data_IF_288695747727
#
_entry.id   IF_288695747727
#
_cell.length_a   1.000
_cell.length_b   1.000
_cell.length_c   1.000
_cell.angle_alpha   90.00
_cell.angle_beta   90.00
_cell.angle_gamma   90.00
#
_symmetry.space_group_name_H-M   'P 1'
#
loop_
_entity.id
_entity.type
_entity.pdbx_description
1 polymer ?
#
# COMPACT_ATOMS: atom_id res chain seq x y z
N UNK A 1 -35.40 29.61 26.87
CA UNK A 1 -34.61 31.05 27.74
C UNK A 1 -33.43 31.30 26.82
N UNK A 2 -33.72 32.24 26.53
CA UNK A 2 -33.09 33.43 25.98
C UNK A 2 -32.03 34.01 26.49
N UNK A 3 -30.43 34.04 25.97
CA UNK A 3 -30.24 35.43 26.48
C UNK A 3 -29.11 35.71 24.64
N UNK A 4 -29.42 36.33 24.09
CA UNK A 4 -28.32 37.13 23.14
C UNK A 4 -27.02 38.05 23.84
N UNK A 5 -26.21 37.87 23.27
CA UNK A 5 -25.57 38.77 24.17
C UNK A 5 -24.36 39.64 22.50
N UNK A 6 -24.79 41.17 22.39
CA UNK A 6 -24.76 42.03 21.21
C UNK A 6 -23.04 42.24 21.32
N UNK A 7 -22.38 42.99 19.69
CA UNK A 7 -21.64 43.47 19.62
C UNK A 7 -21.64 45.03 20.05
N UNK A 8 -20.36 45.58 20.36
CA UNK A 8 -20.19 47.05 20.29
C UNK A 8 -18.48 47.18 19.54
N UNK A 9 -19.22 47.96 18.67
CA UNK A 9 -18.79 49.24 18.01
C UNK A 9 -18.18 50.39 18.50
N UNK A 10 -16.70 50.25 18.29
CA UNK A 10 -16.37 51.96 18.69
C UNK A 10 -15.51 52.94 17.27
N UNK A 11 -15.18 54.06 17.88
CA UNK A 11 -14.90 54.71 16.72
C UNK A 11 -13.71 55.26 16.62
N UNK A 12 -12.84 55.42 15.06
CA UNK A 12 -11.85 56.07 14.76
C UNK A 12 -11.83 57.38 15.38
N UNK A 13 -11.30 58.34 15.77
CA UNK A 13 -10.23 59.33 15.97
C UNK A 13 -9.45 59.73 15.49
N UNK A 14 -9.44 60.72 14.06
CA UNK A 14 -8.39 62.05 13.39
C UNK A 14 -7.53 62.51 14.27
N UNK A 15 -6.26 62.57 14.46
CA UNK A 15 -5.61 63.51 14.98
C UNK A 15 -4.34 64.28 14.10
N UNK A 16 -3.54 65.57 14.50
CA UNK A 16 -3.56 66.13 12.91
C UNK A 16 -2.06 65.93 12.62
N UNK A 17 -1.71 66.69 11.46
CA UNK A 17 -0.47 66.47 10.81
C UNK A 17 0.56 67.47 11.62
N UNK A 18 2.11 66.80 11.80
CA UNK A 18 2.96 67.60 11.70
C UNK A 18 4.25 67.58 10.89
N UNK A 19 4.01 68.25 10.00
CA UNK A 19 5.63 68.35 9.12
C UNK A 19 6.49 68.83 9.70
N UNK A 20 7.87 67.94 9.89
CA UNK A 20 9.28 68.09 10.15
C UNK A 20 9.94 67.86 9.33
N UNK A 21 11.43 67.88 9.02
CA UNK A 21 12.20 68.35 7.94
C UNK A 21 13.13 67.01 7.76
N UNK A 22 13.31 67.27 6.56
CA UNK A 22 14.43 65.83 6.43
C UNK A 22 15.98 65.80 6.48
N UNK A 23 16.65 65.37 7.04
CA UNK A 23 18.02 65.20 7.13
C UNK A 23 18.24 64.21 5.57
N UNK A 24 19.35 64.88 4.80
CA UNK A 24 19.57 63.80 3.48
C UNK A 24 20.82 62.73 4.46
N UNK A 25 20.55 62.06 4.43
CA UNK A 25 21.64 60.54 4.86
C UNK A 25 22.08 59.86 3.28
N UNK A 26 23.03 60.43 3.13
CA UNK A 26 23.79 59.66 1.51
C UNK A 26 23.85 58.00 2.20
N UNK A 27 23.27 57.40 1.81
CA UNK A 27 23.64 55.93 2.10
C UNK A 27 24.26 54.90 0.91
N UNK A 28 25.69 54.80 1.33
CA UNK A 28 26.68 54.33 0.13
C UNK A 28 25.90 52.68 -0.05
N UNK A 29 24.86 52.18 -1.03
CA UNK A 29 24.44 50.89 -1.12
C UNK A 29 25.66 49.81 -1.18
N UNK A 30 26.48 49.19 -0.26
CA UNK A 30 27.35 47.95 -0.47
C UNK A 30 26.25 47.08 -1.46
N UNK A 31 26.57 46.55 -2.40
CA UNK A 31 25.81 45.73 -2.69
C UNK A 31 26.39 44.27 -2.16
N UNK A 32 26.19 43.48 -1.39
CA UNK A 32 26.36 41.58 -1.12
C UNK A 32 25.72 41.50 -2.26
N UNK A 33 26.47 40.84 -3.24
CA UNK A 33 26.20 39.69 -4.17
C UNK A 33 25.71 38.12 -3.02
N UNK A 34 24.36 37.94 -2.21
CA UNK A 34 24.58 36.61 -1.93
C UNK A 34 24.85 35.74 -2.91
N UNK A 35 25.67 35.21 -3.43
CA UNK A 35 25.66 33.95 -4.20
C UNK A 35 24.99 32.86 -3.67
N UNK A 36 23.94 32.53 -3.75
CA UNK A 36 23.10 31.23 -3.55
C UNK A 36 23.35 30.27 -3.95
N UNK A 37 24.32 29.15 -3.65
CA UNK A 37 24.84 27.54 -3.77
C UNK A 37 23.44 26.85 -3.92
N UNK A 38 22.63 27.01 -5.08
CA UNK A 38 22.41 25.85 -4.69
C UNK A 38 22.88 24.23 -5.13
N UNK A 39 23.22 23.93 -3.80
CA UNK A 39 23.15 22.47 -3.93
C UNK A 39 22.19 21.39 -4.92
N UNK A 40 22.42 21.01 -5.84
CA UNK A 40 21.51 20.09 -6.03
C UNK A 40 21.57 18.85 -5.21
N UNK A 41 20.51 18.23 -4.44
CA UNK A 41 20.25 17.14 -4.07
C UNK A 41 20.20 15.64 -5.13
N UNK A 42 20.22 14.70 -5.67
CA UNK A 42 20.14 14.01 -6.55
C UNK A 42 19.15 13.45 -5.84
N UNK A 43 17.82 13.76 -6.56
CA UNK A 43 16.53 12.89 -6.22
C UNK A 43 17.36 11.33 -6.74
N UNK A 44 16.97 10.61 -5.94
CA UNK A 44 17.07 9.34 -5.82
C UNK A 44 15.62 8.59 -7.10
N UNK A 45 15.96 8.84 -8.83
CA UNK A 45 14.81 8.52 -9.03
C UNK A 45 14.39 6.66 -9.44
N UNK A 46 13.89 6.07 -8.22
CA UNK A 46 13.29 4.84 -8.07
C UNK A 46 13.04 4.52 -9.57
N UNK A 47 13.34 3.59 -10.10
CA UNK A 47 12.88 3.03 -11.33
C UNK A 47 11.14 2.30 -11.33
N UNK A 48 9.87 3.00 -11.74
CA UNK A 48 9.15 2.57 -12.07
C UNK A 48 8.01 1.53 -12.30
N UNK A 49 8.31 0.48 -11.69
CA UNK A 49 8.51 -1.21 -12.03
C UNK A 49 6.93 -1.06 -11.66
N UNK A 50 6.14 -1.90 -12.33
CA UNK A 50 4.75 -2.05 -12.50
C UNK A 50 4.54 -4.19 -12.11
N UNK A 51 3.70 -4.34 -10.77
CA UNK A 51 3.23 -5.77 -11.00
C UNK A 51 2.48 -6.14 -12.38
N UNK A 52 3.15 -7.59 -12.68
CA UNK A 52 2.18 -8.39 -13.60
C UNK A 52 0.81 -9.03 -12.81
N UNK A 53 -0.54 -8.93 -13.04
CA UNK A 53 -1.29 -8.92 -12.67
C UNK A 53 -2.35 -9.93 -13.04
N UNK A 54 -2.24 -11.77 -12.64
CA UNK A 54 -3.21 -12.35 -13.16
C UNK A 54 -4.38 -12.68 -12.31
N UNK A 55 -5.45 -13.33 -13.02
CA UNK A 55 -6.49 -14.10 -12.27
C UNK A 55 -6.38 -15.50 -12.62
N UNK A 56 -6.41 -16.15 -11.92
CA UNK A 56 -6.61 -17.59 -11.88
C UNK A 56 -7.83 -18.52 -11.05
N UNK A 57 -8.77 -18.64 -11.91
CA UNK A 57 -10.66 -19.03 -11.76
C UNK A 57 -10.14 -20.50 -11.34
N UNK A 58 -10.83 -21.00 -10.33
CA UNK A 58 -11.07 -22.40 -10.41
C UNK A 58 -12.32 -22.75 -10.30
N UNK A 59 -13.01 -23.83 -11.13
CA UNK A 59 -14.76 -24.48 -11.23
C UNK A 59 -14.95 -24.70 -9.76
N UNK A 60 -16.62 -24.28 -9.55
CA UNK A 60 -17.33 -24.90 -8.49
C UNK A 60 -18.63 -24.88 -9.12
N UNK A 61 -19.32 -25.45 -8.74
CA UNK A 61 -21.10 -26.22 -9.41
C UNK A 61 -22.27 -25.72 -8.40
N UNK A 62 -23.21 -25.87 -8.88
CA UNK A 62 -24.05 -25.27 -8.24
C UNK A 62 -25.33 -24.49 -8.35
N UNK A 63 -26.43 -24.75 -8.17
CA UNK A 63 -27.63 -24.06 -8.53
C UNK A 63 -28.37 -23.21 -7.74
N UNK A 64 -27.82 -22.96 -6.75
CA UNK A 64 -28.51 -22.30 -5.48
C UNK A 64 -27.03 -21.58 -4.96
N UNK A 65 -27.18 -20.42 -4.30
CA UNK A 65 -26.24 -19.86 -3.60
C UNK A 65 -25.19 -20.89 -2.42
N UNK A 66 -25.99 -21.58 -1.41
CA UNK A 66 -25.53 -22.68 -0.76
C UNK A 66 -24.86 -23.39 -1.54
N UNK A 67 -25.98 -24.19 -2.38
CA UNK A 67 -24.49 -25.02 -3.61
C UNK A 67 -23.36 -24.58 -4.08
N UNK A 68 -23.02 -23.35 -4.39
CA UNK A 68 -21.94 -22.65 -5.23
C UNK A 68 -20.92 -22.39 -3.78
N UNK A 69 -21.42 -21.96 -2.41
CA UNK A 69 -20.67 -21.80 -1.19
C UNK A 69 -20.14 -23.21 -0.87
N UNK A 70 -21.00 -24.22 -0.76
CA UNK A 70 -20.66 -25.85 -0.50
C UNK A 70 -19.20 -26.05 -1.62
N UNK A 71 -19.48 -25.95 -2.22
CA UNK A 71 -18.63 -26.15 -3.76
C UNK A 71 -17.26 -25.95 -3.41
N UNK A 72 -17.29 -24.14 -2.90
CA UNK A 72 -16.16 -23.50 -2.73
C UNK A 72 -15.17 -24.16 -1.74
N UNK A 73 -15.87 -24.82 -0.51
CA UNK A 73 -15.57 -25.39 0.51
C UNK A 73 -14.70 -26.73 0.13
N UNK A 74 -15.38 -27.08 -1.05
CA UNK A 74 -14.79 -28.58 -1.09
C UNK A 74 -13.46 -28.22 -2.30
N UNK A 75 -13.60 -27.30 -3.26
CA UNK A 75 -12.50 -27.14 -4.20
C UNK A 75 -11.93 -25.63 -4.00
N UNK A 76 -12.05 -25.09 -2.91
CA UNK A 76 -11.31 -23.66 -3.07
C UNK A 76 -9.46 -23.89 -2.91
N UNK A 77 -8.75 -23.09 -3.06
CA UNK A 77 -7.34 -23.10 -2.76
C UNK A 77 -7.31 -23.83 -1.43
N UNK A 78 -6.33 -24.75 -1.28
CA UNK A 78 -5.58 -24.64 0.03
C UNK A 78 -5.01 -23.82 1.17
N UNK A 79 -5.68 -23.54 1.84
CA UNK A 79 -5.08 -22.54 3.34
C UNK A 79 -4.03 -23.16 4.01
N UNK A 80 -3.36 -22.34 4.34
CA UNK A 80 -2.30 -22.45 6.08
C UNK A 80 -2.96 -23.10 6.70
N UNK A 81 -3.06 -24.77 7.39
CA UNK A 81 -3.82 -25.49 8.07
C UNK A 81 -4.61 -26.76 7.09
N UNK A 82 -5.86 -26.94 7.50
CA UNK A 82 -6.60 -27.79 7.05
C UNK A 82 -7.92 -28.00 6.49
N UNK A 83 -8.13 -26.38 6.29
CA UNK A 83 -9.23 -25.73 5.57
C UNK A 83 -8.77 -25.19 3.90
N UNK A 84 -9.71 -24.63 3.32
CA UNK A 84 -9.56 -24.24 2.30
C UNK A 84 -10.35 -22.69 2.44
N UNK A 85 -9.95 -22.43 1.31
CA UNK A 85 -10.15 -20.46 1.32
C UNK A 85 -11.00 -20.63 0.53
N UNK A 86 -11.97 -19.45 0.39
CA UNK A 86 -12.73 -18.70 -0.89
C UNK A 86 -12.11 -18.54 -2.05
N UNK A 87 -10.95 -17.74 -1.63
CA UNK A 87 -10.01 -16.89 -2.46
C UNK A 87 -8.58 -16.86 -2.14
N UNK A 88 -7.43 -16.93 -3.12
CA UNK A 88 -6.42 -16.40 -2.60
C UNK A 88 -5.45 -15.92 -3.07
N UNK A 89 -5.06 -14.70 -2.83
CA UNK A 89 -3.71 -14.13 -3.43
C UNK A 89 -2.54 -14.47 -3.10
N UNK A 90 -1.60 -15.31 -3.85
CA UNK A 90 -0.41 -15.24 -4.05
C UNK A 90 0.45 -14.38 -4.73
N UNK A 91 1.99 -14.54 -4.74
CA UNK A 91 3.00 -13.88 -5.45
C UNK A 91 4.06 -14.34 -5.76
N UNK A 92 4.57 -14.33 -6.90
CA UNK A 92 6.09 -14.44 -6.85
C UNK A 92 7.25 -13.13 -7.32
N UNK A 93 8.07 -13.38 -6.39
CA UNK A 93 9.12 -11.66 -6.30
C UNK A 93 10.43 -12.49 -6.15
N UNK A 94 10.96 -11.84 -7.90
CA UNK A 94 12.27 -11.65 -7.63
C UNK A 94 12.91 -10.53 -8.14
N UNK A 95 14.29 -10.08 -7.39
CA UNK A 95 15.18 -9.22 -7.62
C UNK A 95 16.42 -9.52 -8.19
N UNK A 96 16.55 -8.12 -8.99
CA UNK A 96 18.31 -7.87 -9.89
C UNK A 96 18.61 -6.89 -8.46
N UNK A 97 19.71 -7.82 -8.19
CA UNK A 97 20.28 -6.97 -7.46
C UNK A 97 22.02 -6.97 -7.79
N UNK A 98 22.89 -5.39 -7.46
CA UNK A 98 24.42 -5.20 -7.51
C UNK A 98 24.74 -4.80 -6.40
N UNK A 99 25.43 -5.38 -6.12
CA UNK A 99 26.69 -4.90 -5.04
C UNK A 99 28.15 -4.51 -5.48
N UNK A 100 28.15 -3.72 -4.65
CA UNK A 100 29.56 -3.17 -5.11
C UNK A 100 30.28 -3.03 -4.02
N UNK A 101 31.30 -3.03 -3.64
CA UNK A 101 32.48 -3.08 -2.55
C UNK A 101 33.27 -1.23 -2.99
N UNK A 102 32.85 -0.26 -2.02
CA UNK A 102 33.55 1.08 -1.64
C UNK A 102 34.49 1.10 -0.58
N UNK A 103 35.58 1.04 -0.89
CA UNK A 103 37.10 0.85 0.28
C UNK A 103 36.77 -0.50 1.27
N UNK A 104 36.35 -0.16 2.23
CA UNK A 104 35.97 -1.02 2.73
C UNK A 104 34.71 -1.65 3.08
N UNK A 105 33.88 -0.79 3.01
CA UNK A 105 32.44 -1.20 2.66
C UNK A 105 32.06 -2.05 1.41
N UNK A 106 30.51 -2.59 1.73
CA UNK A 106 29.59 -2.98 0.65
C UNK A 106 28.42 -1.96 0.32
N UNK A 107 28.08 -1.83 -0.76
CA UNK A 107 26.83 -1.17 -1.10
C UNK A 107 26.11 -1.70 -1.77
N UNK A 108 24.61 -1.74 -1.40
CA UNK A 108 23.56 -2.09 -2.84
C UNK A 108 23.21 -1.05 -3.41
N UNK A 109 24.01 -0.84 -4.69
CA UNK A 109 23.43 0.07 -5.64
C UNK A 109 22.52 -0.28 -7.09
N UNK A 110 22.23 -1.33 -6.88
CA UNK A 110 20.68 -1.67 -7.50
C UNK A 110 20.33 -2.55 -6.95
N UNK A 111 18.49 -2.35 -6.97
CA UNK A 111 17.90 -3.22 -6.33
C UNK A 111 16.26 -3.14 -7.22
N UNK A 112 16.40 -4.15 -8.27
CA UNK A 112 14.95 -3.75 -9.06
C UNK A 112 14.22 -5.15 -9.12
N UNK A 113 12.57 -4.88 -8.74
CA UNK A 113 11.91 -6.25 -8.61
C UNK A 113 11.37 -6.38 -9.58
N UNK A 114 10.73 -8.12 -9.48
CA UNK A 114 9.97 -7.84 -10.68
C UNK A 114 9.18 -8.87 -9.92
N UNK A 115 7.58 -8.67 -10.18
CA UNK A 115 6.56 -8.86 -9.12
C UNK A 115 5.46 -9.42 -9.97
N UNK A 116 4.94 -10.95 -9.81
CA UNK A 116 4.07 -11.46 -10.24
C UNK A 116 2.78 -11.70 -9.20
N UNK A 117 1.62 -10.97 -8.96
CA UNK A 117 0.46 -10.99 -8.47
C UNK A 117 -0.64 -11.93 -8.94
N UNK A 118 -1.01 -12.85 -7.98
CA UNK A 118 -1.58 -14.21 -8.61
C UNK A 118 -3.15 -14.27 -7.84
N UNK A 119 -4.21 -13.92 -8.57
CA UNK A 119 -5.87 -13.90 -7.57
C UNK A 119 -6.31 -15.41 -7.78
N UNK A 120 -6.36 -16.23 -7.00
CA UNK A 120 -7.14 -17.63 -6.88
C UNK A 120 -8.44 -17.42 -6.78
N UNK A 121 -9.41 -17.31 -8.01
CA UNK A 121 -10.98 -16.66 -7.67
C UNK A 121 -12.10 -17.95 -7.87
N UNK A 122 -12.98 -18.12 -7.37
CA UNK A 122 -14.19 -19.18 -7.88
C UNK A 122 -14.95 -18.53 -8.69
N UNK A 123 -15.57 -20.04 -10.03
CA UNK A 123 -15.97 -19.01 -11.27
C UNK A 123 -16.96 -20.73 -11.38
N UNK A 124 -18.09 -19.96 -11.25
CA UNK A 124 -19.43 -21.29 -11.89
C UNK A 124 -19.21 -21.33 -13.44
N UNK A 125 -19.01 -23.05 -13.17
CA UNK A 125 -19.00 -24.15 -14.44
C UNK A 125 -19.99 -23.67 -15.08
N UNK A 126 -21.49 -23.80 -14.88
CA UNK A 126 -22.06 -23.56 -15.86
C UNK A 126 -23.19 -22.17 -15.60
N UNK A 127 -24.17 -21.56 -16.15
CA UNK A 127 -24.49 -20.38 -16.17
C UNK A 127 -25.47 -20.63 -14.81
N UNK A 128 -26.04 -19.30 -14.16
CA UNK A 128 -26.81 -19.15 -13.11
C UNK A 128 -27.95 -19.25 -14.06
N UNK A 129 -29.12 -19.88 -12.56
CA UNK A 129 -30.57 -19.41 -12.71
C UNK A 129 -30.34 -17.93 -11.91
N UNK A 130 -31.55 -17.27 -12.91
CA UNK A 130 -31.49 -15.53 -12.69
C UNK A 130 -31.75 -15.05 -11.69
N UNK A 131 -32.39 -16.00 -10.21
CA UNK A 131 -32.71 -15.56 -8.80
C UNK A 131 -31.53 -15.75 -8.27
N UNK A 132 -30.55 -16.29 -8.52
CA UNK A 132 -28.57 -16.68 -8.03
C UNK A 132 -27.70 -16.07 -8.17
N UNK A 133 -28.07 -15.25 -9.63
CA UNK A 133 -27.30 -14.46 -10.67
C UNK A 133 -26.80 -13.23 -9.62
N UNK A 134 -27.52 -12.77 -9.32
CA UNK A 134 -27.35 -11.03 -8.54
C UNK A 134 -26.57 -11.43 -7.34
N UNK A 135 -26.98 -12.42 -6.63
CA UNK A 135 -26.19 -12.80 -5.12
C UNK A 135 -24.43 -12.84 -5.44
N UNK A 136 -24.43 -13.61 -6.03
CA UNK A 136 -23.27 -14.21 -6.91
C UNK A 136 -22.62 -13.34 -7.39
N UNK A 137 -23.08 -12.16 -8.23
CA UNK A 137 -22.20 -11.11 -8.71
C UNK A 137 -21.73 -10.07 -7.35
N UNK A 138 -22.69 -9.92 -6.69
CA UNK A 138 -22.28 -9.44 -5.47
C UNK A 138 -21.03 -9.84 -4.38
N UNK A 139 -22.06 -10.69 -4.76
CA UNK A 139 -20.26 -12.06 -3.18
C UNK A 139 -19.03 -11.95 -4.61
N UNK A 140 -18.88 -12.07 -5.63
CA UNK A 140 -17.97 -12.27 -6.29
C UNK A 140 -16.87 -11.32 -6.85
N UNK A 141 -17.85 -10.18 -6.12
CA UNK A 141 -16.82 -8.23 -6.60
C UNK A 141 -16.54 -8.24 -4.85
N UNK A 142 -16.92 -8.47 -4.15
CA UNK A 142 -16.70 -8.38 -2.89
C UNK A 142 -15.77 -9.20 -2.22
N UNK A 143 -15.59 -10.57 -3.58
CA UNK A 143 -14.30 -11.39 -2.91
C UNK A 143 -13.26 -10.59 -3.50
N UNK A 144 -13.47 -10.21 -5.16
CA UNK A 144 -12.32 -9.76 -5.80
C UNK A 144 -11.95 -8.71 -4.96
N UNK A 145 -12.52 -7.79 -4.85
CA UNK A 145 -11.93 -6.58 -4.19
C UNK A 145 -11.53 -6.52 -2.78
N UNK A 146 -11.83 -7.51 -1.77
CA UNK A 146 -10.46 -8.46 -0.50
C UNK A 146 -9.53 -8.54 -1.57
N UNK A 147 -9.45 -9.92 -2.33
CA UNK A 147 -8.00 -10.09 -2.65
C UNK A 147 -6.80 -8.78 -3.45
N UNK A 148 -7.93 -8.10 -4.00
CA UNK A 148 -6.76 -6.72 -4.20
C UNK A 148 -6.37 -6.30 -3.06
N UNK A 149 -7.15 -6.10 -1.90
CA UNK A 149 -6.23 -5.42 -1.03
C UNK A 149 -5.21 -6.22 -0.50
N UNK A 150 -5.19 -7.30 -0.64
CA UNK A 150 -4.18 -8.29 -0.21
C UNK A 150 -2.82 -7.93 -1.29
N UNK A 151 -3.42 -7.33 -2.36
CA UNK A 151 -2.36 -7.22 -3.69
C UNK A 151 -1.86 -6.47 -3.31
N UNK A 152 -2.21 -4.95 -3.00
CA UNK A 152 -1.72 -3.82 -2.27
C UNK A 152 -1.04 -3.65 -1.80
N UNK A 153 -1.30 -4.81 -0.45
CA UNK A 153 -0.02 -4.60 0.55
C UNK A 153 0.86 -5.70 0.44
N UNK A 154 1.15 -6.34 -0.75
CA UNK A 154 2.15 -6.86 -1.48
C UNK A 154 2.94 -5.99 -1.91
N UNK A 155 2.43 -5.24 -3.11
CA UNK A 155 3.25 -4.11 -3.70
C UNK A 155 3.26 -3.34 -2.50
N UNK A 156 2.80 -2.50 -1.83
CA UNK A 156 3.66 -1.43 -1.11
C UNK A 156 4.89 -2.32 -0.53
N UNK A 157 5.24 -3.45 0.44
CA UNK A 157 6.08 -4.86 1.21
C UNK A 157 6.98 -4.90 0.14
N UNK A 158 7.08 -4.66 -1.45
CA UNK A 158 8.16 -5.00 -2.54
C UNK A 158 8.63 -3.31 -2.83
N UNK A 159 7.96 -2.33 -2.42
CA UNK A 159 8.30 -0.45 -2.60
C UNK A 159 9.21 -0.45 -1.38
N UNK A 160 8.77 -0.75 -0.07
CA UNK A 160 9.31 -0.69 0.85
C UNK A 160 10.81 -1.43 1.06
N UNK A 161 10.82 -2.28 0.60
CA UNK A 161 12.23 -3.53 0.40
C UNK A 161 13.12 -3.00 -0.42
N UNK A 162 12.52 -1.89 -1.77
CA UNK A 162 13.14 -0.78 -2.79
C UNK A 162 13.92 -0.46 -2.14
N UNK A 163 13.06 0.67 -1.55
CA UNK A 163 13.59 1.90 -0.68
C UNK A 163 14.36 1.20 0.52
N UNK A 164 14.06 0.38 1.14
CA UNK A 164 15.50 0.19 2.24
C UNK A 164 16.83 -0.30 1.97
N UNK A 165 16.32 -1.07 0.82
CA UNK A 165 17.66 -1.32 -0.23
C UNK A 165 18.93 -0.97 -0.71
N UNK A 166 17.88 0.12 -2.10
CA UNK A 166 18.87 0.77 -1.96
C UNK A 166 19.79 1.59 -1.48
N UNK A 167 21.12 1.91 -1.60
CA UNK A 167 22.12 2.56 -0.57
C UNK A 167 22.37 2.00 0.61
N UNK A 168 21.73 0.49 0.71
CA UNK A 168 22.47 0.13 2.28
C UNK A 168 23.91 -0.10 1.89
N UNK A 169 24.00 0.27 3.04
CA UNK A 169 26.03 0.16 3.30
C UNK A 169 26.41 -0.31 4.41
N UNK A 170 27.08 -1.17 4.41
CA UNK A 170 27.53 -2.10 5.28
C UNK A 170 29.30 -1.31 5.63
N UNK A 171 30.03 -1.50 6.25
CA UNK A 171 31.47 -1.14 7.04
C UNK A 171 31.67 -2.48 7.06
N UNK A 172 33.11 -2.41 7.29
CA UNK A 172 34.34 -3.52 7.54
C UNK A 172 33.96 -5.13 6.60
N UNK A 173 33.34 -4.53 4.84
CA UNK A 173 32.71 -6.01 4.48
C UNK A 173 33.28 -6.18 2.53
N UNK A 174 34.28 -5.59 2.71
CA UNK A 174 34.76 -6.10 1.29
C UNK A 174 34.53 -6.85 0.33
N UNK A 175 34.20 -8.12 1.16
CA UNK A 175 33.83 -9.30 -0.22
C UNK A 175 32.15 -9.67 -0.27
N UNK A 176 31.26 -8.00 0.60
CA UNK A 176 29.73 -8.08 0.35
C UNK A 176 29.04 -9.58 1.20
N UNK A 177 29.64 -10.11 2.20
CA UNK A 177 29.22 -10.93 2.54
C UNK A 177 28.22 -10.57 3.94
N UNK A 178 28.96 -9.70 4.59
CA UNK A 178 27.66 -8.76 6.26
C UNK A 178 26.26 -8.38 5.25
N UNK A 179 26.65 -7.20 4.34
CA UNK A 179 25.64 -7.06 3.82
C UNK A 179 24.34 -7.45 3.17
N UNK A 180 24.44 -9.04 2.59
CA UNK A 180 23.48 -10.20 2.72
C UNK A 180 22.63 -10.58 3.83
N UNK A 181 23.82 -10.68 4.88
CA UNK A 181 22.77 -11.24 6.18
C UNK A 181 21.56 -9.74 6.57
N UNK A 182 22.70 -8.70 6.54
CA UNK A 182 22.11 -7.65 7.06
C UNK A 182 20.78 -7.64 6.14
N UNK A 183 21.03 -7.53 4.70
CA UNK A 183 19.64 -7.46 3.89
C UNK A 183 18.85 -8.72 4.53
N UNK A 184 19.19 -9.95 4.61
CA UNK A 184 17.73 -10.81 5.06
C UNK A 184 17.37 -10.59 6.19
N UNK A 185 17.85 -10.24 6.98
CA UNK A 185 17.53 -9.43 8.49
C UNK A 185 16.21 -8.99 8.27
N UNK A 186 16.44 -7.69 7.45
CA UNK A 186 15.31 -6.59 7.20
C UNK A 186 14.60 -7.04 5.94
N UNK A 187 14.63 -8.03 5.04
CA UNK A 187 13.90 -8.49 4.17
C UNK A 187 13.21 -9.14 5.35
N UNK A 188 13.20 -10.09 6.35
CA UNK A 188 12.30 -10.74 7.24
C UNK A 188 11.16 -10.16 7.67
N UNK A 189 12.06 -8.99 8.57
CA UNK A 189 10.89 -8.10 9.21
C UNK A 189 9.66 -7.42 8.58
N UNK A 190 9.87 -6.91 7.23
CA UNK A 190 9.27 -6.06 6.35
C UNK A 190 8.04 -7.32 6.03
N UNK A 191 8.50 -8.89 5.42
CA UNK A 191 7.47 -9.48 5.42
C UNK A 191 6.74 -9.98 6.62
N UNK A 192 7.09 -9.84 7.62
CA UNK A 192 6.44 -10.64 9.04
C UNK A 192 5.31 -9.00 8.84
N UNK A 193 5.49 -8.11 8.86
CA UNK A 193 4.66 -7.07 8.66
C UNK A 193 3.61 -7.08 8.07
N UNK A 194 3.91 -7.40 6.73
CA UNK A 194 2.87 -7.67 5.71
C UNK A 194 2.63 -8.54 5.93
N UNK A 195 3.11 -9.71 6.27
CA UNK A 195 1.62 -10.68 7.00
C UNK A 195 0.93 -10.70 8.09
N UNK A 196 1.24 -9.85 8.40
CA UNK A 196 0.52 -9.09 9.66
C UNK A 196 -0.41 -8.94 9.75
N UNK A 197 -0.28 -7.43 8.70
CA UNK A 197 -1.63 -6.72 8.03
C UNK A 197 -2.86 -7.27 7.10
N UNK A 198 -2.24 -8.35 6.57
CA UNK A 198 -3.20 -9.80 6.02
C UNK A 198 -4.09 -9.90 6.77
N UNK A 199 -3.13 -10.56 8.02
CA UNK A 199 -4.41 -11.73 9.18
C UNK A 199 -5.20 -10.59 9.82
N UNK A 200 -4.88 -9.00 10.24
CA UNK A 200 -5.40 -8.41 10.57
C UNK A 200 -6.86 -7.95 9.94
N UNK A 201 -6.52 -7.89 8.06
CA UNK A 201 -7.41 -7.47 7.53
C UNK A 201 -8.53 -8.40 7.33
N UNK A 202 -8.16 -9.93 6.73
CA UNK A 202 -8.66 -11.24 6.87
C UNK A 202 -9.59 -11.13 7.95
N UNK A 203 -9.33 -11.09 9.90
CA UNK A 203 -9.64 -11.26 10.58
C UNK A 203 -11.06 -10.22 11.00
N UNK A 204 -11.17 -8.96 10.47
CA UNK A 204 -11.81 -8.10 10.39
C UNK A 204 -12.79 -8.52 9.03
N UNK A 205 -12.63 -8.84 7.84
CA UNK A 205 -13.31 -8.86 6.87
C UNK A 205 -14.71 -10.27 7.01
N UNK A 206 -13.82 -10.85 7.64
CA UNK A 206 -14.42 -12.62 7.57
C UNK A 206 -15.10 -12.66 9.42
N UNK A 207 -14.59 -11.88 10.42
CA UNK A 207 -15.33 -11.80 11.53
C UNK A 207 -16.69 -11.51 11.53
N UNK A 208 -17.23 -11.15 12.40
CA UNK A 208 -18.58 -11.05 13.16
C UNK A 208 -18.65 -9.79 12.37
N UNK A 209 -20.27 -8.97 11.29
CA UNK A 209 -20.04 -8.25 10.76
C UNK A 209 -19.41 -7.63 9.97
N UNK A 210 -18.22 -8.64 9.49
CA UNK A 210 -17.62 -7.98 8.15
C UNK A 210 -18.18 -8.15 7.32
N UNK A 211 -17.05 -7.17 6.12
CA UNK A 211 -18.04 -7.20 4.83
C UNK A 211 -18.03 -9.06 4.16
N UNK A 212 -17.10 -9.46 4.16
CA UNK A 212 -16.64 -10.85 3.53
C UNK A 212 -17.83 -11.90 3.64
N UNK A 213 -18.06 -11.83 5.36
CA UNK A 213 -18.77 -12.62 5.79
C UNK A 213 -20.23 -12.62 5.73
N UNK A 214 -21.22 -11.02 5.74
CA UNK A 214 -22.23 -10.58 4.55
C UNK A 214 -22.51 -11.00 3.80
N UNK A 215 -21.22 -10.75 2.66
CA UNK A 215 -21.35 -11.23 1.24
C UNK A 215 -21.64 -12.91 1.10
N UNK A 216 -20.69 -13.80 2.46
CA UNK A 216 -21.34 -14.93 2.76
C UNK A 216 -22.73 -15.06 2.42
N UNK A 217 -23.39 -14.56 3.89
CA UNK A 217 -24.87 -14.96 4.66
C UNK A 217 -26.15 -14.58 3.26
N UNK A 218 -25.43 -13.17 2.62
CA UNK A 218 -26.30 -12.77 1.56
C UNK A 218 -26.55 -14.20 0.36
N UNK A 219 -25.78 -14.47 0.24
CA UNK A 219 -25.00 -15.83 -1.00
C UNK A 219 -25.82 -16.79 -0.40
N UNK A 220 -25.53 -17.42 0.78
CA UNK A 220 -25.92 -18.64 1.21
C UNK A 220 -27.81 -18.74 1.72
N UNK A 221 -28.28 -17.70 2.13
CA UNK A 221 -29.53 -17.41 2.58
C UNK A 221 -30.36 -16.59 1.62
N UNK A 222 -29.82 -16.09 0.42
CA UNK A 222 -30.29 -15.96 -0.83
C UNK A 222 -31.03 -16.95 -1.51
N UNK A 223 -31.90 -16.55 -2.79
CA UNK A 223 -32.64 -17.20 -3.51
C UNK A 223 -31.69 -18.49 -4.20
#
# INVERSE_FOLDING_TARGET
MHDALKAATAPVRFGPKHHSAEPRVTTNFLSYMIAAVFTSVPAVVLADWQAVEEVRPYSISGTSGAGLYASIGERGPKASGFGRAIAHTTFKLTWTRKYEAQGNACVIVTNRPKLIISYTLPKPSAALPAAVKSSWEAFISGVQAHERVHGETIKEMVKEIEAMSIGLTVDDDPDCKKIRIELTRRLGEISQRQRQRGRDFDKIEMGDGGNIQQLILKLVNGP
#
